data_IF_163825685967
#
_entry.id   IF_163825685967
#
_cell.length_a   1.000
_cell.length_b   1.000
_cell.length_c   1.000
_cell.angle_alpha   90.00
_cell.angle_beta   90.00
_cell.angle_gamma   90.00
#
_symmetry.space_group_name_H-M   'P 1'
#
loop_
_entity.id
_entity.type
_entity.pdbx_description
1 polymer ?
#
# COMPACT_ATOMS: atom_id res chain seq x y z
N UNK A 1 7.24 10.09 -11.82
CA UNK A 1 7.54 8.68 -12.16
C UNK A 1 7.06 7.80 -10.77
N UNK A 2 6.71 6.51 -10.79
CA UNK A 2 5.99 6.28 -9.42
C UNK A 2 7.28 4.99 -9.07
N UNK A 3 7.54 5.11 -7.76
CA UNK A 3 8.84 4.35 -7.52
C UNK A 3 8.64 2.95 -7.02
N UNK A 4 9.66 1.73 -7.85
CA UNK A 4 9.29 0.64 -7.56
C UNK A 4 9.33 0.19 -6.67
N UNK A 5 8.38 -0.19 -5.36
CA UNK A 5 8.81 -0.54 -4.24
C UNK A 5 7.71 -2.08 -3.98
N UNK A 6 8.09 -2.69 -2.77
CA UNK A 6 7.24 -4.10 -2.52
C UNK A 6 6.41 -4.18 -2.81
N UNK A 7 5.30 -3.79 -2.43
CA UNK A 7 3.69 -3.37 -2.92
C UNK A 7 3.39 -3.98 -4.54
N UNK A 8 4.43 -3.19 -4.93
CA UNK A 8 4.42 -3.24 -6.79
C UNK A 8 4.99 -4.47 -7.51
N UNK A 9 5.77 -4.78 -6.67
CA UNK A 9 6.56 -6.26 -7.09
C UNK A 9 5.71 -7.35 -6.43
N UNK A 10 4.63 -7.55 -5.71
CA UNK A 10 3.84 -8.28 -5.23
C UNK A 10 2.64 -8.52 -6.26
N UNK A 11 2.03 -7.08 -6.61
CA UNK A 11 1.05 -6.98 -7.60
C UNK A 11 1.48 -7.70 -9.08
N UNK A 12 2.69 -7.73 -9.16
CA UNK A 12 3.31 -7.70 -10.73
C UNK A 12 3.23 -9.82 -10.42
N UNK A 13 3.49 -10.36 -9.25
CA UNK A 13 3.30 -12.10 -8.82
C UNK A 13 1.78 -12.16 -8.68
N UNK A 14 1.12 -11.63 -8.90
CA UNK A 14 -0.83 -11.57 -8.43
C UNK A 14 -1.16 -11.83 -9.82
N UNK A 15 -0.53 -10.20 -10.93
CA UNK A 15 -1.48 -10.16 -11.79
C UNK A 15 -0.49 -9.23 -12.70
N UNK A 16 -0.40 -9.12 -13.89
CA UNK A 16 0.34 -7.86 -14.36
C UNK A 16 -0.44 -6.70 -15.10
N UNK A 17 -1.45 -7.02 -15.34
CA UNK A 17 -2.58 -6.13 -15.54
C UNK A 17 -2.82 -4.61 -13.74
N UNK A 18 -3.42 -5.81 -12.82
CA UNK A 18 -3.43 -5.01 -11.86
C UNK A 18 -1.86 -3.87 -11.68
N UNK A 19 -0.64 -4.07 -11.57
CA UNK A 19 0.25 -3.45 -11.69
C UNK A 19 0.29 -2.49 -12.60
N UNK A 20 0.15 -2.41 -13.79
CA UNK A 20 -0.40 -1.86 -14.85
C UNK A 20 -1.27 -0.59 -14.82
N UNK A 21 -2.29 -1.11 -14.14
CA UNK A 21 -3.29 0.06 -13.72
C UNK A 21 -2.77 1.01 -12.37
N UNK A 22 -2.27 0.37 -11.99
CA UNK A 22 -1.82 1.13 -10.20
C UNK A 22 -0.58 2.08 -10.95
N UNK A 23 0.71 1.36 -11.55
CA UNK A 23 1.46 2.35 -12.16
C UNK A 23 1.28 3.44 -13.29
N UNK A 24 -0.04 3.45 -13.50
CA UNK A 24 -0.88 4.35 -14.61
C UNK A 24 -2.02 5.40 -13.77
N UNK A 25 -1.82 5.51 -12.60
CA UNK A 25 -2.46 5.92 -11.44
C UNK A 25 -4.13 5.72 -11.58
N UNK A 26 -4.22 4.57 -11.81
CA UNK A 26 -5.75 3.79 -11.63
C UNK A 26 -6.01 2.62 -10.62
N UNK A 27 -6.10 3.27 -9.54
CA UNK A 27 -6.53 2.31 -8.05
C UNK A 27 -7.49 1.70 -7.78
N UNK A 28 -7.60 1.00 -7.25
CA UNK A 28 -8.81 0.06 -6.65
C UNK A 28 -9.62 0.96 -6.04
N UNK A 29 -11.16 0.30 -5.47
CA UNK A 29 -11.74 1.40 -4.84
C UNK A 29 -11.40 1.47 -3.16
N UNK A 30 -11.20 2.74 -2.57
CA UNK A 30 -10.82 3.13 -1.39
C UNK A 30 -11.83 3.22 -0.29
N UNK A 31 -13.33 3.68 -0.67
CA UNK A 31 -14.39 3.83 0.16
C UNK A 31 -15.20 2.59 0.65
N UNK A 32 -14.28 1.54 0.42
CA UNK A 32 -14.87 -0.01 1.02
C UNK A 32 -14.76 0.21 3.01
N UNK A 33 -15.95 -0.34 3.49
CA UNK A 33 -15.86 0.03 4.77
C UNK A 33 -14.99 -0.76 5.62
N UNK A 34 -14.70 -2.11 5.08
CA UNK A 34 -13.69 -3.12 5.79
C UNK A 34 -11.88 -2.60 5.73
N UNK A 35 -11.75 -1.85 4.54
CA UNK A 35 -10.52 -1.10 4.39
C UNK A 35 -10.61 -0.13 5.36
N UNK A 36 -10.98 0.38 5.47
CA UNK A 36 -11.30 1.84 6.39
C UNK A 36 -11.12 0.74 7.98
N UNK A 37 -11.94 0.37 8.14
CA UNK A 37 -11.85 -0.51 9.49
C UNK A 37 -10.03 -1.30 9.58
N UNK A 38 -9.87 -1.74 8.69
CA UNK A 38 -8.31 -2.51 8.43
C UNK A 38 -6.78 -1.24 8.70
N UNK A 39 -7.68 0.11 8.05
CA UNK A 39 -6.64 1.13 8.79
C UNK A 39 -7.06 1.32 10.48
N UNK A 40 -7.81 1.55 10.63
CA UNK A 40 -7.99 1.83 12.10
C UNK A 40 -7.73 0.92 12.99
N UNK A 41 -7.62 -0.51 12.96
CA UNK A 41 -7.06 -1.21 13.25
C UNK A 41 -5.73 -1.35 13.62
N UNK A 42 -5.05 -0.57 12.21
CA UNK A 42 -3.52 -0.43 12.04
C UNK A 42 -3.02 0.36 13.27
N UNK A 43 -4.07 1.81 12.79
CA UNK A 43 -3.74 3.09 13.54
C UNK A 43 -3.43 2.42 15.45
N UNK A 44 -4.60 1.86 15.77
CA UNK A 44 -4.69 1.61 17.47
C UNK A 44 -3.41 0.74 17.82
N UNK A 45 -3.75 -0.14 16.96
CA UNK A 45 -2.52 -1.51 17.68
C UNK A 45 -0.88 -0.86 17.34
N UNK A 46 -0.23 -0.13 16.27
CA UNK A 46 0.56 0.15 16.08
C UNK A 46 1.32 1.65 16.80
N UNK A 47 0.26 2.26 17.41
CA UNK A 47 0.41 3.83 18.24
C UNK A 47 1.71 3.69 18.78
N UNK A 48 2.11 2.09 19.84
CA UNK A 48 3.44 2.23 20.77
C UNK A 48 4.76 2.15 20.14
N UNK A 49 4.26 1.23 18.70
CA UNK A 49 5.89 0.53 18.36
C UNK A 49 6.15 1.48 17.03
N UNK A 50 6.57 1.96 16.97
CA UNK A 50 7.13 2.18 15.11
C UNK A 50 7.26 0.82 14.53
N UNK A 51 6.59 0.81 13.69
CA UNK A 51 7.25 -0.86 12.93
C UNK A 51 7.39 -0.22 11.40
N UNK A 52 6.55 1.08 10.80
CA UNK A 52 7.22 1.12 9.68
C UNK A 52 7.92 2.02 9.31
N UNK A 53 9.07 1.85 8.74
CA UNK A 53 10.44 2.30 8.06
C UNK A 53 9.76 3.03 6.60
N UNK A 54 9.97 4.46 6.92
CA UNK A 54 9.77 5.53 5.68
C UNK A 54 11.22 5.43 5.06
N UNK A 55 11.67 4.72 4.33
CA UNK A 55 12.50 5.13 3.26
C UNK A 55 12.52 5.69 2.09
N UNK A 56 13.14 7.06 2.21
CA UNK A 56 13.44 7.95 1.46
C UNK A 56 12.07 8.99 1.28
N UNK A 57 11.35 8.83 2.13
CA UNK A 57 9.80 9.18 2.15
C UNK A 57 9.25 8.40 0.86
N UNK A 58 9.56 7.71 0.46
CA UNK A 58 8.59 6.96 -0.54
C UNK A 58 8.42 5.12 -0.49
N UNK A 59 9.53 5.13 0.35
CA UNK A 59 8.96 3.31 0.39
C UNK A 59 8.79 3.32 2.26
N UNK A 60 7.37 2.69 2.08
CA UNK A 60 6.89 2.25 3.95
C UNK A 60 7.14 0.70 4.48
N UNK A 61 8.34 0.34 4.61
CA UNK A 61 8.44 -1.20 5.29
C UNK A 61 7.99 -1.34 6.81
#
# INVERSE_FOLDING_TARGET
MMDIGGTLIWYYYICKREVWLIGHGIEPEQENDYIALGRHIHEIFYQRRKKELTIDNTIKI
#
